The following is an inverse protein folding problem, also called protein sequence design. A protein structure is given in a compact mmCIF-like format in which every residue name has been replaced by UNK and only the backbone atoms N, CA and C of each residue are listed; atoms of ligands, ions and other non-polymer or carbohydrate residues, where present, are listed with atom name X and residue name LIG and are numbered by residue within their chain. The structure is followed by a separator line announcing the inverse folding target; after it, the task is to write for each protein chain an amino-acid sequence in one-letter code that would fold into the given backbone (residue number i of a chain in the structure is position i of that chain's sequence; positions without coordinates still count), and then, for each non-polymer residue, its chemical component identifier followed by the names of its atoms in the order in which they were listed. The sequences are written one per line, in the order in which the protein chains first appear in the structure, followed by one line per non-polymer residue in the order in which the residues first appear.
data_IF_426607270852
#
_entry.id   IF_426607270852
#
_cell.length_a   1.000
_cell.length_b   1.000
_cell.length_c   1.000
_cell.angle_alpha   90.00
_cell.angle_beta   90.00
_cell.angle_gamma   90.00
#
_symmetry.space_group_name_H-M   'P 1'
#
loop_
_entity.id
_entity.type
_entity.pdbx_description
1 polymer ?
#
# COMPACT_ATOMS: atom_id res chain seq x y z
N UNK A 1 -6.10 -13.74 -8.58
CA UNK A 1 -7.41 -12.91 -9.87
C UNK A 1 -6.78 -13.52 -10.76
N UNK A 2 -7.85 -13.32 -11.78
CA UNK A 2 -7.25 -13.86 -12.94
C UNK A 2 -7.15 -13.26 -13.96
N UNK A 3 -8.18 -11.67 -13.68
CA UNK A 3 -8.36 -10.42 -14.82
C UNK A 3 -6.91 -9.45 -14.25
N UNK A 4 -6.87 -8.76 -15.65
CA UNK A 4 -6.32 -7.59 -15.30
C UNK A 4 -6.45 -7.02 -13.83
N UNK A 5 -5.19 -6.70 -13.26
CA UNK A 5 -5.38 -5.97 -11.94
C UNK A 5 -5.17 -4.69 -12.36
N UNK A 6 -5.71 -3.83 -11.36
CA UNK A 6 -6.06 -1.97 -12.40
C UNK A 6 -5.78 -1.09 -11.45
N UNK A 7 -6.04 -1.55 -10.05
CA UNK A 7 -6.07 -0.85 -8.83
C UNK A 7 -5.32 -1.48 -7.93
N UNK A 8 -4.38 -0.40 -7.15
CA UNK A 8 -3.79 -1.07 -5.50
C UNK A 8 -3.78 -0.22 -4.59
N UNK A 9 -4.32 -0.67 -3.92
CA UNK A 9 -4.37 0.29 -2.33
C UNK A 9 -3.59 -0.49 -1.59
N UNK A 10 -3.08 0.16 -0.71
CA UNK A 10 -2.19 -0.33 0.58
C UNK A 10 -2.71 0.42 1.81
N UNK A 11 -3.58 0.27 2.98
CA UNK A 11 -3.37 0.87 3.79
C UNK A 11 -2.71 0.30 5.12
N UNK A 12 -1.93 1.92 5.93
CA UNK A 12 -1.29 1.19 6.83
C UNK A 12 -2.26 1.78 8.45
N UNK A 13 -1.79 1.21 9.55
CA UNK A 13 -2.50 2.04 10.59
C UNK A 13 -1.33 1.93 11.56
N UNK A 14 -1.37 2.77 12.61
CA UNK A 14 -0.64 2.96 13.72
C UNK A 14 -1.58 2.33 14.39
N UNK A 15 -1.50 0.90 15.25
CA UNK A 15 -2.48 0.74 16.36
C UNK A 15 -1.83 0.69 18.23
N UNK A 16 -0.35 1.43 18.18
CA UNK A 16 -0.11 1.44 19.22
C UNK A 16 -0.05 3.12 20.08
N UNK A 17 0.43 3.71 20.78
CA UNK A 17 0.02 4.95 22.02
C UNK A 17 0.13 6.10 20.89
N UNK A 18 0.29 6.13 19.97
CA UNK A 18 0.37 7.38 19.31
C UNK A 18 -0.97 8.72 19.68
N UNK A 19 -0.50 9.64 19.32
CA UNK A 19 -1.79 10.89 20.06
C UNK A 19 -2.89 10.99 18.82
N UNK A 20 -3.74 11.30 19.04
CA UNK A 20 -4.71 11.19 17.75
C UNK A 20 -4.58 12.42 16.77
N UNK A 21 -3.78 13.24 17.49
CA UNK A 21 -3.20 13.99 16.53
C UNK A 21 -1.98 13.74 15.45
N UNK A 22 -1.44 12.66 15.67
CA UNK A 22 -0.42 12.01 14.94
C UNK A 22 -0.71 11.75 13.85
N UNK A 23 -0.05 11.53 12.88
CA UNK A 23 -0.11 10.62 11.74
C UNK A 23 -0.23 9.34 12.18
N UNK A 24 -1.35 8.65 12.22
CA UNK A 24 -1.92 6.84 12.36
C UNK A 24 -2.35 6.21 11.58
N UNK A 25 -2.61 6.17 10.17
CA UNK A 25 -3.13 6.18 8.78
C UNK A 25 -2.71 6.55 7.87
N UNK A 26 -2.50 5.84 6.60
CA UNK A 26 -1.93 6.32 5.29
C UNK A 26 -1.93 5.20 4.34
N UNK A 27 -2.55 6.15 3.44
CA UNK A 27 -3.78 5.77 2.20
C UNK A 27 -2.53 5.78 0.85
N UNK A 28 -2.20 4.20 0.30
CA UNK A 28 -1.12 4.30 -1.10
C UNK A 28 -2.33 3.61 -2.08
N UNK A 29 -2.47 4.39 -2.64
CA UNK A 29 -3.32 4.19 -4.00
C UNK A 29 -2.21 4.17 -5.29
N UNK A 30 -2.37 3.22 -6.29
CA UNK A 30 -1.34 3.05 -7.32
C UNK A 30 -2.88 2.93 -8.62
N UNK A 31 -3.39 3.71 -9.33
CA UNK A 31 -4.09 3.70 -10.57
C UNK A 31 -2.70 3.19 -11.84
N UNK A 32 -3.38 2.20 -12.46
CA UNK A 32 -2.58 1.68 -13.65
C UNK A 32 -2.93 2.30 -14.70
N UNK A 33 -4.16 2.51 -15.18
CA UNK A 33 -4.34 3.41 -16.42
C UNK A 33 -4.04 5.00 -16.45
N UNK A 34 -4.12 5.29 -14.48
CA UNK A 34 -3.40 6.85 -15.14
C UNK A 34 -1.96 7.00 -14.71
N UNK A 35 -1.47 5.80 -14.38
CA UNK A 35 0.18 6.05 -14.74
C UNK A 35 0.27 7.00 -13.04
N UNK A 36 -0.28 7.04 -11.93
CA UNK A 36 0.02 7.98 -10.99
C UNK A 36 0.03 7.17 -9.73
N UNK A 37 0.56 7.77 -8.42
CA UNK A 37 0.14 7.15 -7.12
C UNK A 37 -0.40 8.08 -6.07
N UNK A 38 -1.89 7.78 -5.30
CA UNK A 38 -1.63 8.92 -4.21
C UNK A 38 -1.33 8.47 -3.33
N UNK A 39 -0.92 9.31 -2.42
CA UNK A 39 -0.67 8.78 -0.75
C UNK A 39 -1.32 10.19 0.31
N UNK A 40 -2.09 9.64 1.32
CA UNK A 40 -2.52 10.14 2.05
C UNK A 40 -2.52 9.57 3.41
N UNK A 41 -2.26 10.87 4.03
CA UNK A 41 -1.55 10.40 5.38
C UNK A 41 -2.79 10.98 6.65
N UNK A 42 -3.55 10.62 7.06
CA UNK A 42 -4.65 10.56 8.44
C UNK A 42 -4.18 10.71 9.54
N UNK A 43 -4.86 11.52 10.77
CA UNK A 43 -4.64 11.54 11.92
C UNK A 43 -5.69 10.62 12.94
N UNK A 44 -5.87 10.33 13.57
CA UNK A 44 -6.61 9.79 14.97
C UNK A 44 -7.79 10.24 14.60
N UNK A 45 -8.26 11.49 14.23
CA UNK A 45 -9.63 11.52 14.05
C UNK A 45 -9.89 11.58 12.71
N UNK A 46 -9.79 10.82 11.72
CA UNK A 46 -9.36 10.40 10.32
C UNK A 46 -9.60 12.04 9.15
N UNK A 47 -9.13 12.74 9.67
CA UNK A 47 -8.67 13.92 8.84
C UNK A 47 -7.14 14.05 8.03
N UNK A 48 -7.78 13.82 6.82
CA UNK A 48 -6.23 13.84 5.82
C UNK A 48 -5.77 14.88 6.33
N UNK A 49 -4.43 15.02 6.46
CA UNK A 49 -3.35 16.24 7.28
C UNK A 49 -2.14 16.03 5.93
N UNK A 50 -2.20 15.47 4.89
CA UNK A 50 -1.45 15.68 3.66
C UNK A 50 -2.02 14.79 2.52
N UNK A 51 -1.94 15.54 1.39
CA UNK A 51 -2.17 14.24 -0.06
C UNK A 51 -0.89 14.65 -0.82
N UNK A 52 -0.43 13.86 -1.36
CA UNK A 52 0.66 13.71 -2.65
C UNK A 52 0.01 12.78 -3.67
N UNK A 53 0.58 13.38 -4.89
CA UNK A 53 0.16 12.86 -6.07
C UNK A 53 1.58 12.44 -6.69
N UNK A 54 1.60 11.38 -7.14
CA UNK A 54 3.39 11.32 -8.12
C UNK A 54 2.82 10.38 -9.33
N UNK A 55 3.18 11.23 -9.98
CA UNK A 55 3.45 10.56 -12.04
C UNK A 55 4.66 9.79 -11.77
N UNK A 56 4.05 8.12 -12.55
CA UNK A 56 4.47 6.95 -12.18
C UNK A 56 4.80 6.95 -14.15
N UNK A 57 5.96 6.39 -14.64
CA UNK A 57 6.29 6.38 -15.70
C UNK A 57 5.52 5.10 -16.56
N UNK A 58 5.01 5.05 -17.19
CA UNK A 58 3.82 3.82 -18.14
C UNK A 58 4.46 2.61 -18.01
N UNK A 59 5.62 2.28 -17.89
CA UNK A 59 6.65 0.73 -17.83
C UNK A 59 6.43 0.57 -16.72
N UNK A 60 7.04 1.57 -16.06
CA UNK A 60 7.00 0.99 -14.14
C UNK A 60 6.06 0.54 -13.67
N UNK A 61 4.91 1.45 -13.65
CA UNK A 61 3.35 1.09 -13.45
C UNK A 61 2.93 -0.65 -14.16
N UNK A 62 3.03 -0.92 -15.29
CA UNK A 62 2.95 -2.11 -15.92
C UNK A 62 3.55 -3.15 -15.55
N UNK A 63 5.05 -2.79 -15.11
CA UNK A 63 5.75 -3.55 -14.62
C UNK A 63 5.17 -4.11 -12.89
N UNK A 64 4.92 -3.08 -12.41
CA UNK A 64 4.26 -3.28 -11.23
C UNK A 64 3.05 -4.19 -11.04
N UNK A 65 2.14 -4.10 -11.60
CA UNK A 65 1.07 -4.79 -11.59
C UNK A 65 1.09 -5.83 -12.36
N UNK A 66 1.83 -6.09 -13.33
CA UNK A 66 2.57 -7.73 -13.88
C UNK A 66 3.08 -8.23 -12.80
N UNK A 67 3.47 -7.60 -11.98
CA UNK A 67 4.27 -8.54 -11.07
C UNK A 67 3.24 -8.72 -9.59
N UNK A 68 1.95 -7.97 -9.36
CA UNK A 68 1.35 -8.31 -8.68
C UNK A 68 0.52 -9.13 -9.80
N UNK A 69 -0.38 -9.37 -9.98
CA UNK A 69 -0.83 -10.36 -11.13
C UNK A 69 -0.32 -11.88 -11.25
N UNK A 70 1.52 -11.92 -10.65
CA UNK A 70 1.89 -13.11 -11.08
C UNK A 70 1.79 -13.79 -9.27
N UNK A 71 1.70 -12.57 -8.31
CA UNK A 71 2.17 -13.23 -7.22
C UNK A 71 0.53 -13.20 -6.30
N UNK A 72 -0.48 -12.59 -6.65
CA UNK A 72 -1.56 -12.54 -6.11
C UNK A 72 -2.35 -13.99 -5.62
N UNK A 73 -2.14 -15.24 -6.48
CA UNK A 73 -2.66 -16.17 -5.98
C UNK A 73 -2.44 -17.23 -4.77
N UNK A 74 -0.69 -16.43 -4.65
CA UNK A 74 -0.16 -16.97 -3.74
C UNK A 74 -0.63 -16.55 -2.39
N UNK A 75 -1.51 -15.86 -2.08
CA UNK A 75 -1.88 -14.92 -0.55
C UNK A 75 -2.81 -15.48 -0.11
N UNK A 76 -2.54 -15.76 0.93
CA UNK A 76 -4.17 -15.67 2.06
C UNK A 76 -4.65 -14.14 1.96
N UNK A 77 -6.03 -14.41 2.47
CA UNK A 77 -6.49 -13.69 3.08
C UNK A 77 -6.24 -12.82 4.25
N UNK A 78 -5.61 -13.88 5.47
CA UNK A 78 -5.14 -13.08 6.59
C UNK A 78 -3.44 -13.25 6.88
N UNK A 79 -2.66 -12.80 7.32
CA UNK A 79 -1.04 -12.33 8.33
C UNK A 79 -1.50 -12.45 9.22
N UNK A 80 -2.78 -11.33 10.54
CA UNK A 80 -2.65 -11.13 11.27
C UNK A 80 -2.08 -11.92 12.21
N UNK A 81 -1.20 -11.64 13.10
CA UNK A 81 -0.81 -12.50 14.52
C UNK A 81 -1.66 -11.11 15.55
N UNK A 82 -1.49 -11.77 16.97
CA UNK A 82 -1.86 -11.19 18.31
C UNK A 82 -0.92 -10.27 18.32
N UNK A 83 -0.70 -8.96 18.31
CA UNK A 83 0.05 -7.87 19.26
C UNK A 83 -1.16 -7.10 20.03
N UNK A 84 -0.59 -6.44 20.81
CA UNK A 84 -0.90 -4.88 21.74
C UNK A 84 -1.14 -4.09 21.30
N UNK A 85 0.21 -3.81 21.37
CA UNK A 85 0.89 -2.61 20.11
C UNK A 85 1.82 -2.82 18.67
N UNK A 86 1.46 -2.12 18.22
CA UNK A 86 1.76 -2.01 16.66
C UNK A 86 1.17 -1.81 15.65
N UNK A 87 1.59 -1.91 14.38
CA UNK A 87 1.14 -1.60 12.97
C UNK A 87 0.27 -2.48 12.35
N UNK A 88 -0.70 -2.48 11.48
CA UNK A 88 -1.25 -3.09 10.96
C UNK A 88 -1.58 -2.82 9.28
N UNK A 89 -1.70 -3.73 8.52
CA UNK A 89 -1.63 -2.95 6.81
C UNK A 89 -2.85 -3.68 6.11
N UNK A 90 -3.37 -3.00 5.00
CA UNK A 90 -4.26 -4.16 4.20
C UNK A 90 -3.84 -3.60 2.70
N UNK A 91 -4.37 -4.70 1.96
CA UNK A 91 -3.76 -4.40 0.80
C UNK A 91 -5.16 -4.86 -0.05
N UNK A 92 -5.69 -4.26 -0.87
CA UNK A 92 -6.99 -4.26 -1.22
C UNK A 92 -6.39 -4.07 -3.23
N UNK A 93 -6.93 -4.85 -4.01
CA UNK A 93 -6.66 -4.89 -5.19
C UNK A 93 -8.01 -4.81 -6.69
N UNK A 94 -8.50 -3.89 -7.34
CA UNK A 94 -9.15 -4.31 -8.67
C UNK A 94 -8.95 -4.94 -9.45
N UNK A 95 -9.62 -5.83 -10.01
CA UNK A 95 -9.49 -6.28 -10.96
C UNK A 95 -10.55 -5.08 -12.31
N UNK A 96 -9.95 -5.69 -13.68
CA UNK A 96 -10.92 -4.74 -14.74
C UNK A 96 -12.38 -5.09 -14.62
N UNK A 97 -12.88 -6.69 -13.91
CA UNK A 97 -14.28 -6.68 -13.63
C UNK A 97 -15.11 -6.52 -12.30
N UNK A 98 -14.24 -5.55 -11.60
CA UNK A 98 -14.78 -4.64 -10.51
C UNK A 98 -14.22 -5.88 -9.19
N UNK A 99 -13.87 -6.42 -9.95
CA UNK A 99 -13.78 -7.73 -8.52
C UNK A 99 -12.47 -7.04 -7.74
N UNK A 100 -12.35 -7.24 -6.14
CA UNK A 100 -11.78 -6.82 -4.72
C UNK A 100 -10.86 -8.06 -4.43
N UNK A 101 -9.77 -7.90 -4.58
CA UNK A 101 -9.11 -9.25 -3.51
C UNK A 101 -8.65 -8.14 -1.98
N UNK A 102 -9.03 -9.12 -1.42
CA UNK A 102 -8.26 -8.17 0.42
C UNK A 102 -7.28 -9.15 0.97
N UNK A 103 -6.41 -8.57 1.47
CA UNK A 103 -4.88 -9.09 2.32
C UNK A 103 -4.45 -8.39 3.29
N UNK A 104 -4.84 -8.95 4.34
CA UNK A 104 -4.33 -7.97 5.58
C UNK A 104 -3.44 -8.89 6.41
N UNK A 105 -2.84 -7.86 7.39
CA UNK A 105 -1.68 -8.51 8.37
C UNK A 105 -1.57 -7.62 9.63
N UNK A 106 -0.23 -7.84 10.42
CA UNK A 106 0.08 -7.29 11.37
C UNK A 106 1.54 -7.57 11.72
N UNK A 107 2.21 -5.88 12.02
CA UNK A 107 3.47 -6.23 12.38
C UNK A 107 4.84 -7.12 11.78
N UNK A 108 4.45 -7.82 10.15
CA UNK A 108 5.08 -8.65 9.22
C UNK A 108 4.48 -8.57 8.05
N UNK A 109 5.50 -8.30 7.19
CA UNK A 109 5.39 -8.56 5.30
C UNK A 109 4.50 -9.58 5.07
N UNK A 110 3.62 -9.38 4.20
CA UNK A 110 3.02 -10.50 3.52
C UNK A 110 4.29 -11.03 2.29
N UNK A 111 4.05 -12.35 1.91
CA UNK A 111 4.89 -13.09 1.02
C UNK A 111 5.10 -11.58 -0.41
N UNK A 112 5.93 -11.60 -0.43
CA UNK A 112 6.64 -10.59 -1.18
C UNK A 112 6.16 -9.28 -1.15
N UNK A 113 6.13 -8.82 0.13
CA UNK A 113 5.95 -7.50 0.34
C UNK A 113 7.36 -6.37 0.65
N UNK A 114 8.35 -6.91 1.12
CA UNK A 114 9.21 -6.42 0.74
C UNK A 114 9.83 -5.82 -0.52
N UNK A 115 9.16 -6.95 -1.43
CA UNK A 115 9.38 -6.61 -3.06
C UNK A 115 8.48 -5.07 -3.63
N UNK A 116 7.47 -5.83 -3.09
CA UNK A 116 6.09 -4.78 -3.49
C UNK A 116 7.07 -3.06 -2.59
N UNK A 117 6.99 -3.13 -1.39
CA UNK A 117 7.80 -1.71 -1.03
C UNK A 117 8.95 -1.46 -1.76
N UNK A 118 9.86 -2.02 -2.26
CA UNK A 118 11.07 -2.33 -3.11
C UNK A 118 10.64 -1.06 -4.80
N UNK A 119 9.53 -1.06 -4.80
CA UNK A 119 8.96 -0.75 -6.30
C UNK A 119 8.18 0.30 -5.86
N UNK A 120 7.63 0.16 -4.92
CA UNK A 120 6.97 1.66 -4.32
C UNK A 120 8.02 3.12 -4.09
N UNK A 121 9.39 1.99 -3.64
CA UNK A 121 9.84 3.26 -3.09
C UNK A 121 10.88 3.77 -4.29
N UNK A 122 11.32 2.76 -5.04
CA UNK A 122 11.68 2.96 -7.13
C UNK A 122 11.13 4.35 -7.34
N UNK A 123 9.71 4.19 -7.12
CA UNK A 123 8.62 5.21 -7.59
C UNK A 123 8.77 6.46 -6.70
N UNK A 124 8.91 6.87 -5.67
CA UNK A 124 9.52 8.13 -5.26
C UNK A 124 10.75 8.39 -5.42
N UNK A 125 11.52 7.86 -5.77
CA UNK A 125 13.30 8.13 -6.43
C UNK A 125 13.17 9.29 -7.32
N UNK A 126 12.27 8.64 -7.97
CA UNK A 126 11.93 9.65 -9.74
C UNK A 126 11.20 10.90 -9.18
N UNK A 127 10.53 11.30 -8.15
CA UNK A 127 9.81 11.81 -7.80
C UNK A 127 10.66 13.19 -7.38
N UNK A 128 10.03 14.58 -7.44
CA UNK A 128 10.47 15.53 -7.07
C UNK A 128 9.95 15.84 -5.65
N UNK A 129 9.47 15.19 -5.37
CA UNK A 129 8.68 15.50 -4.06
C UNK A 129 9.04 14.46 -2.73
N UNK A 130 9.70 15.36 -1.76
CA UNK A 130 10.50 14.88 -0.43
C UNK A 130 9.36 14.19 0.65
N UNK A 131 9.24 12.97 0.11
CA UNK A 131 8.00 12.35 0.65
C UNK A 131 8.42 10.91 1.45
N UNK A 132 8.46 10.43 2.62
CA UNK A 132 8.45 9.01 2.85
C UNK A 132 7.59 8.34 3.76
N UNK A 133 6.77 7.71 2.94
CA UNK A 133 5.62 7.04 3.30
C UNK A 133 6.11 5.42 4.55
N UNK A 134 5.13 5.31 5.17
CA UNK A 134 5.44 4.44 6.21
C UNK A 134 5.71 2.80 5.24
N UNK A 135 4.47 2.67 4.36
CA UNK A 135 4.18 1.65 3.37
C UNK A 135 3.71 0.05 3.91
N UNK A 136 4.27 -0.42 4.44
CA UNK A 136 4.03 -1.83 5.36
C UNK A 136 4.44 -1.55 6.53
N UNK A 137 5.02 -0.67 7.54
CA UNK A 137 5.06 -0.38 8.88
C UNK A 137 5.72 -1.66 9.29
N UNK A 138 6.48 -2.59 8.41
CA UNK A 138 6.77 -3.65 9.16
C UNK A 138 8.71 -3.27 9.55
N UNK A 139 8.84 -4.39 10.82
CA UNK A 139 10.24 -4.67 11.11
C UNK A 139 10.67 -5.70 10.02
N UNK A 140 12.39 -5.22 10.29
CA UNK A 140 13.01 -6.29 9.45
C UNK A 140 13.22 -7.60 10.26
#
# INVERSE_FOLDING_TARGET
MKDRITCFKLNWYDCGLSCAEDRVQEELTIYRNDNYMVIKELNGYGVICSCTIIHIEKEKVDAFFSFLENISNEWADNYRVPVCDGSSWEIRMWNSSHKIQKVCGTVKYPPHGKKIEKYIRSFLTDSKEIIDPVIFGCGN
#
